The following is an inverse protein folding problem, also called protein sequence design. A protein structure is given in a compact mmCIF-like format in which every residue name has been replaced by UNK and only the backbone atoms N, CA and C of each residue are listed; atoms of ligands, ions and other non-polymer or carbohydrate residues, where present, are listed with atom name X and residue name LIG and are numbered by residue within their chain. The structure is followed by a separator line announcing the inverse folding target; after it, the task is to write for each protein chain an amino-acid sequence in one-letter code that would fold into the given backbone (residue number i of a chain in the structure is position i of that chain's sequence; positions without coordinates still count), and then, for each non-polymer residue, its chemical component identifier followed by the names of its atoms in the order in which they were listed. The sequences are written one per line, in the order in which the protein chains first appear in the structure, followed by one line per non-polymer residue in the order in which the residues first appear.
data_IF_424493705931
#
_entry.id   IF_424493705931
#
_cell.length_a   1.000
_cell.length_b   1.000
_cell.length_c   1.000
_cell.angle_alpha   90.00
_cell.angle_beta   90.00
_cell.angle_gamma   90.00
#
_symmetry.space_group_name_H-M   'P 1'
#
loop_
_entity.id
_entity.type
_entity.pdbx_description
1 polymer ?
#
# COMPACT_ATOMS: atom_id res chain seq x y z
N UNK A 1 -16.72 4.76 8.26
CA UNK A 1 -15.88 5.58 6.91
C UNK A 1 -14.56 4.59 6.96
N UNK A 2 -14.18 4.21 5.66
CA UNK A 2 -13.15 3.41 5.37
C UNK A 2 -12.53 4.22 4.12
N UNK A 3 -11.33 4.44 4.50
CA UNK A 3 -10.30 5.35 3.87
C UNK A 3 -8.93 4.42 3.19
N UNK A 4 -8.55 4.64 1.77
CA UNK A 4 -7.69 3.92 1.51
C UNK A 4 -6.81 4.92 1.44
N UNK A 5 -5.58 4.85 1.91
CA UNK A 5 -4.53 5.94 1.81
C UNK A 5 -3.13 5.38 0.58
N UNK A 6 -2.33 5.92 0.20
CA UNK A 6 -1.24 5.80 -0.87
C UNK A 6 -0.25 6.74 -0.44
N UNK A 7 1.33 5.84 -0.45
CA UNK A 7 2.18 6.86 -0.85
C UNK A 7 2.50 6.08 -1.91
N UNK A 8 1.90 7.21 -2.93
CA UNK A 8 2.53 7.12 -4.41
C UNK A 8 1.90 8.42 -4.92
N UNK A 9 2.58 8.73 -5.88
CA UNK A 9 3.77 8.88 -6.80
C UNK A 9 4.96 9.11 -6.58
N UNK A 10 4.86 9.04 -5.19
CA UNK A 10 6.43 9.48 -4.73
C UNK A 10 7.57 9.09 -5.53
N UNK A 11 8.98 9.25 -5.89
CA UNK A 11 9.49 8.36 -6.34
C UNK A 11 10.06 7.08 -5.39
N UNK A 12 10.09 6.71 -4.27
CA UNK A 12 10.40 5.63 -3.04
C UNK A 12 9.42 5.16 -2.32
N UNK A 13 9.33 3.73 -1.78
CA UNK A 13 8.51 3.44 -0.71
C UNK A 13 7.17 3.12 -0.66
N UNK A 14 6.79 2.68 -2.14
CA UNK A 14 5.10 2.81 -2.05
C UNK A 14 4.28 1.64 -1.18
N UNK A 15 3.46 2.16 -1.14
CA UNK A 15 2.51 1.38 0.23
C UNK A 15 0.93 1.90 -0.20
N UNK A 16 0.29 0.67 0.33
CA UNK A 16 -1.19 0.80 0.56
C UNK A 16 -1.22 0.82 2.39
N UNK A 17 -2.18 1.85 2.97
CA UNK A 17 -2.95 1.92 4.26
C UNK A 17 -4.11 1.84 4.28
N UNK A 18 -5.39 0.90 4.75
CA UNK A 18 -6.62 1.25 4.90
C UNK A 18 -6.91 1.39 6.90
N UNK A 19 -7.68 2.70 6.89
CA UNK A 19 -8.61 2.97 8.36
C UNK A 19 -9.74 2.52 7.96
N UNK A 20 -10.25 1.83 9.14
CA UNK A 20 -11.82 1.76 9.33
C UNK A 20 -11.99 2.38 10.39
N UNK A 21 -12.36 3.32 10.73
CA UNK A 21 -13.72 3.66 11.86
C UNK A 21 -12.25 4.79 12.61
N UNK A 22 -11.28 5.00 12.58
CA UNK A 22 -10.29 5.78 13.20
C UNK A 22 -8.76 4.29 13.32
N UNK A 23 -9.50 2.99 12.61
CA UNK A 23 -8.43 2.12 13.05
C UNK A 23 -7.44 1.66 11.71
N UNK A 24 -6.29 1.76 12.03
CA UNK A 24 -5.41 0.65 10.89
C UNK A 24 -5.86 -0.57 11.16
N UNK A 25 -6.39 -0.86 10.05
CA UNK A 25 -6.52 -2.30 9.40
C UNK A 25 -5.33 -3.38 8.67
N UNK A 26 -5.40 -2.79 7.58
CA UNK A 26 -3.53 -3.39 6.52
C UNK A 26 -2.97 -1.83 6.76
N UNK A 27 -2.09 -2.16 6.35
CA UNK A 27 -0.98 -1.40 5.65
C UNK A 27 0.75 -2.21 5.09
N UNK A 28 0.46 -2.17 4.02
CA UNK A 28 1.76 -3.01 3.56
C UNK A 28 2.40 -2.32 2.74
N UNK A 29 4.41 -2.16 2.20
CA UNK A 29 4.95 -2.11 1.12
C UNK A 29 4.89 -2.53 -0.43
N UNK A 30 5.19 -2.35 -1.25
CA UNK A 30 5.13 -2.77 -2.26
C UNK A 30 5.68 -3.59 -2.51
N UNK A 31 6.82 -3.53 -1.96
CA UNK A 31 8.20 -4.43 -2.04
C UNK A 31 7.85 -5.62 -1.42
N UNK A 32 7.60 -5.68 -0.55
CA UNK A 32 7.14 -7.23 -0.01
C UNK A 32 6.62 -8.23 -0.85
N UNK A 33 5.54 -7.62 -2.10
CA UNK A 33 4.97 -8.36 -2.99
C UNK A 33 5.70 -8.54 -4.16
N UNK A 34 6.46 -7.26 -4.66
CA UNK A 34 7.13 -7.27 -5.88
C UNK A 34 8.66 -7.98 -5.76
N UNK A 35 8.83 -7.56 -4.84
CA UNK A 35 10.25 -7.90 -4.39
C UNK A 35 11.19 -7.28 -4.97
N UNK A 36 11.01 -6.26 -5.17
CA UNK A 36 11.81 -5.28 -5.84
C UNK A 36 12.16 -4.27 -4.87
N UNK A 37 13.36 -3.77 -4.08
CA UNK A 37 14.01 -3.00 -2.83
C UNK A 37 13.00 -1.51 -3.48
N UNK A 38 12.45 -0.91 -2.19
CA UNK A 38 11.90 0.46 -2.03
C UNK A 38 10.74 0.42 -3.52
N UNK A 39 10.30 -0.06 -4.76
CA UNK A 39 9.65 -0.17 -5.67
C UNK A 39 9.47 0.98 -6.87
N UNK A 40 10.79 1.76 -6.61
CA UNK A 40 11.06 2.68 -7.55
C UNK A 40 10.34 2.96 -8.23
N UNK A 41 9.12 4.16 -8.90
CA UNK A 41 8.68 4.01 -9.78
C UNK A 41 7.48 3.08 -9.87
N UNK A 42 7.44 2.26 -9.12
CA UNK A 42 6.19 1.36 -9.60
C UNK A 42 5.11 1.79 -9.10
N UNK A 43 3.69 1.41 -9.41
CA UNK A 43 2.80 1.34 -8.45
C UNK A 43 2.12 0.56 -7.67
N UNK A 44 1.91 1.04 -6.60
CA UNK A 44 1.69 -0.25 -5.35
C UNK A 44 0.39 -0.99 -5.97
N UNK A 45 0.44 -1.60 -6.88
CA UNK A 45 -0.88 -2.61 -7.23
C UNK A 45 -1.04 -3.84 -6.24
N UNK A 46 -0.39 -4.23 -6.29
CA UNK A 46 -0.34 -5.70 -5.54
C UNK A 46 -0.52 -5.37 -3.63
N UNK A 47 0.23 -4.32 -3.37
CA UNK A 47 -0.40 -3.90 -1.79
C UNK A 47 -1.77 -3.58 -2.22
N UNK A 48 -2.50 -2.88 -2.74
CA UNK A 48 -3.56 -2.31 -3.45
C UNK A 48 -4.45 -3.55 -3.25
N UNK A 49 -3.97 -4.69 -4.22
CA UNK A 49 -4.99 -6.06 -3.94
C UNK A 49 -4.91 -6.77 -2.99
N UNK A 50 -3.57 -6.74 -2.12
CA UNK A 50 -3.74 -7.48 -1.01
C UNK A 50 -4.66 -6.58 0.27
N UNK A 51 -5.07 -5.40 0.29
CA UNK A 51 -5.61 -4.22 1.02
C UNK A 51 -7.04 -4.76 1.00
N UNK A 52 -7.67 -5.51 0.00
CA UNK A 52 -9.12 -5.87 -0.53
C UNK A 52 -9.40 -7.23 -0.23
N UNK A 53 -8.20 -8.03 0.36
CA UNK A 53 -8.20 -9.62 0.87
C UNK A 53 -8.53 -9.93 2.18
N UNK A 54 -8.09 -8.48 2.63
CA UNK A 54 -7.97 -8.28 4.30
C UNK A 54 -9.26 -7.94 4.65
#
# INVERSE_FOLDING_TARGET
MIVIGFQWPVEHDHAVAVIQDGKLIFAAEEERFTRHKHSDGEPPLLSLEAAFKF
#
